data_IF_025839631135
#
_entry.id   IF_025839631135
#
_cell.length_a   1.000
_cell.length_b   1.000
_cell.length_c   1.000
_cell.angle_alpha   90.00
_cell.angle_beta   90.00
_cell.angle_gamma   90.00
#
_symmetry.space_group_name_H-M   'P 1'
#
loop_
_entity.id
_entity.type
_entity.pdbx_description
1 polymer ?
#
# COMPACT_ATOMS: atom_id res chain seq x y z
N UNK A 1 -17.29 50.47 -14.31
CA UNK A 1 -17.18 48.43 -14.16
C UNK A 1 -17.17 48.04 -15.51
N UNK A 2 -15.91 47.65 -15.80
CA UNK A 2 -15.44 47.42 -17.20
C UNK A 2 -15.39 45.64 -17.28
N UNK A 3 -16.76 45.49 -17.83
CA UNK A 3 -16.57 43.88 -17.70
C UNK A 3 -15.42 43.31 -18.38
N UNK A 4 -14.50 42.66 -18.14
CA UNK A 4 -13.93 41.87 -18.75
C UNK A 4 -14.06 40.70 -19.44
N UNK A 5 -14.59 40.90 -20.59
CA UNK A 5 -15.47 40.21 -21.48
C UNK A 5 -14.31 39.40 -22.47
N UNK A 6 -14.51 37.86 -22.57
CA UNK A 6 -13.32 36.81 -23.12
C UNK A 6 -13.17 37.45 -24.66
N UNK A 7 -12.14 37.17 -25.17
CA UNK A 7 -12.03 37.64 -26.58
C UNK A 7 -12.93 36.77 -27.62
N UNK A 8 -13.66 35.45 -27.10
CA UNK A 8 -14.88 34.78 -27.74
C UNK A 8 -15.84 36.25 -27.81
N UNK A 9 -16.30 36.69 -26.92
CA UNK A 9 -17.53 37.66 -26.50
C UNK A 9 -17.43 38.76 -27.31
N UNK A 10 -15.76 39.54 -27.23
CA UNK A 10 -16.00 40.71 -28.05
C UNK A 10 -15.67 40.51 -29.61
N UNK A 11 -14.85 38.93 -29.74
CA UNK A 11 -15.62 38.77 -31.57
C UNK A 11 -16.46 38.73 -31.45
N UNK A 12 -17.59 38.00 -31.25
CA UNK A 12 -18.98 37.74 -31.35
C UNK A 12 -19.52 39.27 -31.19
N UNK A 13 -19.53 40.74 -30.64
CA UNK A 13 -19.86 41.32 -30.34
C UNK A 13 -19.41 42.76 -31.88
N UNK A 14 -18.00 42.17 -32.17
CA UNK A 14 -17.94 42.67 -33.25
C UNK A 14 -18.63 42.71 -34.60
N UNK A 15 -19.16 41.39 -34.54
CA UNK A 15 -19.25 40.46 -35.87
C UNK A 15 -20.95 40.86 -35.49
N UNK A 16 -21.62 41.73 -34.82
CA UNK A 16 -23.24 41.90 -34.32
C UNK A 16 -23.30 43.24 -34.96
N UNK A 17 -22.09 43.98 -34.69
CA UNK A 17 -22.04 45.22 -34.97
C UNK A 17 -21.85 45.55 -36.64
N UNK A 18 -20.67 44.26 -37.20
CA UNK A 18 -20.48 44.70 -38.41
C UNK A 18 -22.16 44.53 -39.00
N UNK A 19 -22.88 42.98 -38.94
CA UNK A 19 -24.47 42.91 -38.97
C UNK A 19 -24.88 43.91 -39.21
N UNK A 20 -24.96 44.62 -38.06
CA UNK A 20 -25.95 46.08 -38.02
C UNK A 20 -25.74 46.78 -38.92
N UNK A 21 -24.51 47.49 -39.37
CA UNK A 21 -23.79 48.29 -40.10
C UNK A 21 -24.20 47.77 -41.73
N UNK A 22 -24.12 46.56 -41.93
CA UNK A 22 -24.53 46.27 -43.28
C UNK A 22 -25.78 46.09 -43.84
N UNK A 23 -26.98 45.59 -42.27
CA UNK A 23 -28.35 46.03 -42.69
C UNK A 23 -28.64 47.05 -42.69
N UNK A 24 -27.90 47.85 -42.37
CA UNK A 24 -28.75 49.71 -42.17
C UNK A 24 -28.26 50.12 -43.52
N UNK A 25 -26.58 50.18 -44.24
CA UNK A 25 -26.24 49.98 -45.23
C UNK A 25 -27.11 49.45 -46.25
N UNK A 26 -27.82 48.22 -46.60
CA UNK A 26 -28.39 48.04 -47.05
C UNK A 26 -30.05 48.38 -47.53
N UNK A 27 -30.51 48.57 -46.42
CA UNK A 27 -31.90 49.39 -46.11
C UNK A 27 -31.86 50.58 -46.52
N UNK A 28 -30.62 51.26 -46.15
CA UNK A 28 -30.68 53.11 -47.12
C UNK A 28 -30.58 52.59 -48.63
N UNK A 29 -29.73 51.82 -49.27
CA UNK A 29 -29.53 51.79 -50.65
C UNK A 29 -31.05 51.08 -51.04
N UNK A 30 -32.32 50.61 -50.65
CA UNK A 30 -33.34 50.03 -51.27
C UNK A 30 -34.40 51.41 -50.68
N UNK A 31 -34.36 51.82 -49.86
CA UNK A 31 -34.85 53.65 -49.35
C UNK A 31 -35.47 54.18 -50.23
N UNK A 32 -36.74 54.63 -50.31
CA UNK A 32 -36.83 56.21 -51.30
C UNK A 32 -36.37 57.13 -51.33
N UNK A 33 -36.50 57.99 -52.75
CA UNK A 33 -35.76 59.15 -52.37
C UNK A 33 -35.61 59.76 -51.31
N UNK A 34 -36.53 60.24 -51.05
CA UNK A 34 -37.13 61.18 -49.78
C UNK A 34 -36.48 60.48 -47.70
N UNK A 35 -36.63 58.81 -48.19
CA UNK A 35 -35.93 58.94 -46.78
C UNK A 35 -34.11 58.20 -46.90
N UNK A 36 -33.45 58.11 -47.88
CA UNK A 36 -32.74 57.98 -48.01
C UNK A 36 -31.22 58.99 -46.78
N UNK A 37 -30.78 58.39 -46.39
CA UNK A 37 -28.97 58.90 -45.75
C UNK A 37 -28.53 59.67 -46.65
N UNK A 38 -27.94 60.92 -46.36
CA UNK A 38 -27.08 62.19 -46.91
C UNK A 38 -26.01 61.31 -47.01
N UNK A 39 -25.00 62.05 -48.29
CA UNK A 39 -23.93 61.39 -48.54
C UNK A 39 -22.93 61.25 -47.53
N UNK A 40 -23.22 62.39 -46.52
CA UNK A 40 -22.24 62.23 -45.73
C UNK A 40 -22.51 61.40 -44.59
N UNK A 41 -23.75 60.77 -44.34
CA UNK A 41 -23.69 59.87 -42.99
C UNK A 41 -23.62 58.96 -43.87
N UNK A 42 -23.85 58.31 -45.24
CA UNK A 42 -23.34 57.08 -46.04
C UNK A 42 -21.71 57.06 -46.27
N UNK A 43 -21.16 58.15 -46.38
CA UNK A 43 -19.52 58.06 -45.67
C UNK A 43 -19.67 57.41 -44.77
N UNK A 44 -20.15 58.33 -43.18
CA UNK A 44 -19.89 57.74 -41.98
C UNK A 44 -19.94 56.48 -41.73
N UNK A 45 -20.97 55.85 -42.21
CA UNK A 45 -21.34 54.54 -41.87
C UNK A 45 -20.23 53.65 -42.27
N UNK A 46 -19.88 54.02 -44.28
CA UNK A 46 -18.79 52.61 -44.43
C UNK A 46 -17.44 53.14 -43.78
N UNK A 47 -16.99 54.32 -43.09
CA UNK A 47 -15.57 54.35 -42.86
C UNK A 47 -16.28 53.46 -40.79
N UNK A 48 -17.11 53.71 -40.69
CA UNK A 48 -17.56 52.73 -39.17
C UNK A 48 -17.30 51.32 -39.77
N UNK A 49 -17.64 50.75 -40.79
CA UNK A 49 -17.38 49.25 -40.93
C UNK A 49 -16.08 48.80 -41.19
N UNK A 50 -15.16 49.80 -41.94
CA UNK A 50 -13.72 49.75 -41.95
C UNK A 50 -13.15 49.83 -40.51
N UNK A 51 -13.56 50.73 -39.97
CA UNK A 51 -12.97 50.32 -38.42
C UNK A 51 -13.32 49.00 -37.82
N UNK A 52 -14.39 48.23 -37.63
CA UNK A 52 -15.30 47.43 -37.30
C UNK A 52 -14.10 46.37 -37.61
N UNK A 53 -14.04 46.17 -39.09
CA UNK A 53 -13.36 45.37 -39.86
C UNK A 53 -11.71 44.90 -39.31
N UNK A 54 -11.15 46.54 -39.21
CA UNK A 54 -9.94 46.65 -38.60
C UNK A 54 -9.61 46.11 -37.52
N UNK A 55 -10.94 46.20 -36.34
CA UNK A 55 -11.25 45.65 -35.23
C UNK A 55 -11.07 44.38 -34.80
N UNK A 56 -11.82 43.80 -35.72
CA UNK A 56 -12.26 42.12 -36.36
C UNK A 56 -10.72 41.54 -36.30
N UNK A 57 -9.85 42.03 -37.85
CA UNK A 57 -8.72 41.81 -37.67
C UNK A 57 -7.99 41.45 -36.62
N UNK A 58 -7.75 42.87 -35.92
CA UNK A 58 -6.58 42.48 -34.62
C UNK A 58 -7.04 41.43 -33.68
N UNK A 59 -8.53 40.99 -33.40
CA UNK A 59 -9.29 40.64 -32.35
C UNK A 59 -8.25 38.84 -33.02
N UNK A 60 -8.32 38.53 -33.62
CA UNK A 60 -8.72 37.47 -34.65
C UNK A 60 -7.05 37.44 -34.19
N UNK A 61 -6.21 38.04 -35.03
CA UNK A 61 -4.67 37.92 -34.71
C UNK A 61 -4.51 37.41 -32.82
N UNK A 62 -4.99 38.43 -31.86
CA UNK A 62 -5.19 37.85 -30.62
C UNK A 62 -5.88 36.17 -29.97
N UNK A 63 -6.64 35.95 -30.79
CA UNK A 63 -7.16 35.00 -31.01
C UNK A 63 -5.97 33.57 -30.64
N UNK A 64 -5.34 33.86 -32.19
CA UNK A 64 -4.50 33.07 -32.50
C UNK A 64 -3.27 32.52 -31.92
N UNK A 65 -2.94 34.24 -31.23
CA UNK A 65 -1.85 34.08 -30.25
C UNK A 65 -2.38 33.29 -29.01
N UNK A 66 -3.37 33.49 -28.37
CA UNK A 66 -4.00 32.54 -27.59
C UNK A 66 -3.92 31.53 -27.69
N UNK A 67 -4.17 30.69 -28.59
CA UNK A 67 -4.44 29.39 -29.12
C UNK A 67 -2.99 28.58 -29.12
N UNK A 68 -1.98 29.55 -29.66
CA UNK A 68 -1.03 29.17 -29.66
C UNK A 68 -0.53 28.76 -28.15
N UNK A 69 -0.61 29.71 -27.10
CA UNK A 69 -0.29 30.23 -25.58
C UNK A 69 -1.45 28.76 -25.48
N UNK A 70 -2.17 28.47 -25.53
CA UNK A 70 -3.38 27.12 -24.54
C UNK A 70 -2.66 26.16 -24.97
N UNK A 71 -2.43 25.77 -26.39
CA UNK A 71 -1.77 24.34 -26.71
C UNK A 71 -0.35 24.42 -25.95
N UNK A 72 0.41 25.57 -26.08
CA UNK A 72 1.33 25.06 -24.76
C UNK A 72 1.26 24.79 -23.24
N UNK A 73 0.26 25.71 -22.87
CA UNK A 73 -0.32 26.01 -21.20
C UNK A 73 -0.39 23.93 -21.30
N UNK A 74 -1.34 23.38 -22.63
CA UNK A 74 -1.74 21.98 -22.44
C UNK A 74 -0.51 21.15 -22.08
N UNK A 75 0.43 20.95 -22.92
CA UNK A 75 1.46 20.59 -23.07
C UNK A 75 2.03 20.60 -21.60
N UNK A 76 2.59 21.67 -21.39
CA UNK A 76 3.12 21.73 -19.82
C UNK A 76 2.21 20.93 -18.69
N UNK A 77 0.94 20.82 -18.49
CA UNK A 77 -0.03 20.38 -17.63
C UNK A 77 -0.11 18.68 -17.91
N UNK A 78 0.40 18.13 -19.09
CA UNK A 78 0.66 17.08 -19.34
C UNK A 78 1.96 16.46 -18.87
N UNK A 79 3.10 17.56 -19.03
CA UNK A 79 4.38 16.92 -18.77
C UNK A 79 4.73 16.84 -16.74
N UNK A 80 3.55 17.98 -16.27
CA UNK A 80 3.32 17.86 -14.78
C UNK A 80 2.79 16.79 -14.14
N UNK A 81 1.49 16.51 -14.84
CA UNK A 81 0.78 15.38 -14.57
C UNK A 81 2.09 14.16 -14.34
N UNK A 82 3.09 13.64 -15.77
CA UNK A 82 3.65 12.80 -15.54
C UNK A 82 4.40 13.09 -14.77
N UNK A 83 5.67 13.63 -13.98
CA UNK A 83 6.16 14.28 -13.14
C UNK A 83 5.67 13.74 -11.95
N UNK A 84 4.50 14.45 -11.60
CA UNK A 84 3.43 14.06 -10.01
C UNK A 84 3.20 12.43 -9.78
N UNK A 85 3.29 12.01 -11.34
CA UNK A 85 2.72 10.05 -11.05
C UNK A 85 4.42 9.76 -11.02
N UNK A 86 5.32 9.88 -11.96
CA UNK A 86 7.27 9.55 -11.40
C UNK A 86 7.14 10.07 -9.82
N UNK A 87 6.86 11.11 -9.04
CA UNK A 87 7.10 11.03 -7.81
C UNK A 87 6.31 10.48 -6.87
N UNK A 88 4.53 9.90 -7.03
CA UNK A 88 4.08 9.20 -6.10
C UNK A 88 4.72 7.91 -6.40
N UNK A 89 5.30 7.09 -7.50
CA UNK A 89 5.69 6.00 -7.83
C UNK A 89 7.25 6.10 -6.84
N UNK A 90 7.72 6.84 -7.34
CA UNK A 90 9.13 6.96 -6.28
C UNK A 90 8.76 6.98 -4.86
N UNK A 91 8.04 8.05 -4.56
CA UNK A 91 7.55 7.92 -2.71
C UNK A 91 7.46 6.10 -2.47
N UNK A 92 6.27 5.60 -3.11
CA UNK A 92 5.64 4.33 -2.99
C UNK A 92 6.80 3.34 -2.45
N UNK A 93 7.73 3.09 -3.61
CA UNK A 93 8.89 2.49 -3.32
C UNK A 93 9.87 2.58 -2.62
N UNK A 94 10.16 4.19 -2.16
CA UNK A 94 10.64 4.53 -1.32
C UNK A 94 10.37 4.00 0.26
N UNK A 95 9.47 3.65 0.31
CA UNK A 95 8.41 3.54 1.70
C UNK A 95 8.46 1.87 1.85
N UNK A 96 8.63 1.18 1.07
CA UNK A 96 8.43 -0.23 0.22
C UNK A 96 9.89 -0.63 1.26
N UNK A 97 10.80 0.22 0.98
CA UNK A 97 12.34 0.06 0.78
C UNK A 97 11.89 0.13 2.26
N UNK A 98 12.18 1.17 2.68
CA UNK A 98 12.16 2.01 4.28
C UNK A 98 11.68 0.29 5.04
N UNK A 99 10.52 -0.17 5.03
CA UNK A 99 9.65 -1.06 5.22
C UNK A 99 10.70 -1.98 5.59
N UNK A 100 11.31 -2.63 4.39
CA UNK A 100 11.79 -3.85 4.07
C UNK A 100 13.44 -4.07 5.28
N UNK A 101 13.85 -2.34 5.19
CA UNK A 101 15.49 -2.09 5.92
C UNK A 101 14.87 -2.21 7.39
N UNK A 102 14.07 -1.48 7.75
CA UNK A 102 13.43 -1.60 9.49
C UNK A 102 13.32 -3.02 10.02
N UNK A 103 12.49 -3.73 9.09
CA UNK A 103 12.45 -5.04 9.32
C UNK A 103 13.51 -6.04 9.73
N UNK A 104 14.76 -6.01 8.81
CA UNK A 104 15.92 -6.67 8.21
C UNK A 104 16.99 -5.97 9.38
N UNK A 105 16.91 -4.56 9.55
CA UNK A 105 17.33 -4.03 11.25
C UNK A 105 16.81 -4.60 12.65
N UNK A 106 15.80 -4.82 12.60
CA UNK A 106 14.94 -5.67 13.97
C UNK A 106 15.60 -7.15 14.14
N UNK A 107 14.92 -7.71 12.83
CA UNK A 107 15.31 -9.21 13.03
C UNK A 107 17.06 -9.49 13.19
N UNK A 108 17.96 -8.17 12.52
CA UNK A 108 19.22 -8.01 12.67
C UNK A 108 19.86 -8.29 14.15
N UNK A 109 18.85 -7.10 15.12
CA UNK A 109 19.47 -6.84 15.92
C UNK A 109 18.88 -8.11 17.21
N UNK A 110 17.67 -8.67 16.88
CA UNK A 110 17.19 -9.83 17.53
C UNK A 110 18.16 -10.83 17.69
N UNK A 111 19.16 -11.34 16.18
CA UNK A 111 19.97 -12.28 16.04
C UNK A 111 21.59 -11.54 16.74
N UNK A 112 21.38 -10.74 16.63
CA UNK A 112 22.71 -9.96 17.31
C UNK A 112 22.89 -10.35 18.88
N UNK A 113 21.49 -10.08 19.39
CA UNK A 113 21.47 -10.67 20.78
C UNK A 113 21.25 -12.15 20.85
N UNK A 114 20.69 -13.18 20.13
CA UNK A 114 20.68 -14.66 19.93
C UNK A 114 22.37 -15.14 20.03
N UNK A 115 23.00 -14.41 19.59
CA UNK A 115 24.27 -14.84 19.38
C UNK A 115 25.40 -14.52 20.71
N UNK A 116 25.00 -13.41 21.17
CA UNK A 116 25.49 -12.41 22.23
C UNK A 116 25.14 -13.70 23.76
N UNK A 117 23.91 -14.14 23.82
CA UNK A 117 23.49 -14.76 24.18
C UNK A 117 24.29 -16.20 24.25
N UNK A 118 24.49 -17.42 22.88
CA UNK A 118 24.99 -18.19 22.89
C UNK A 118 26.71 -18.15 23.31
N UNK A 119 27.26 -17.09 23.03
CA UNK A 119 28.73 -16.49 23.09
C UNK A 119 29.03 -16.81 24.81
N UNK A 120 28.14 -16.68 25.87
CA UNK A 120 28.12 -16.50 27.41
C UNK A 120 28.33 -18.19 27.47
N UNK A 121 27.36 -18.86 26.92
CA UNK A 121 27.28 -20.43 27.62
C UNK A 121 27.75 -21.31 25.94
N UNK A 122 28.88 -21.17 25.09
CA UNK A 122 29.56 -22.00 24.46
C UNK A 122 29.39 -23.33 24.60
N UNK A 123 28.73 -24.04 23.83
CA UNK A 123 28.46 -25.63 23.75
C UNK A 123 29.53 -26.25 22.78
N UNK A 124 30.14 -26.75 23.17
CA UNK A 124 31.51 -27.74 22.36
C UNK A 124 30.80 -28.58 21.30
N UNK A 125 31.10 -28.90 19.93
CA UNK A 125 31.11 -29.32 18.69
C UNK A 125 30.84 -30.77 19.46
N UNK A 126 31.67 -31.27 19.89
CA UNK A 126 32.06 -32.35 20.81
C UNK A 126 30.46 -33.27 21.29
N UNK A 127 30.09 -31.78 22.36
CA UNK A 127 28.91 -32.43 23.01
C UNK A 127 27.60 -32.92 22.32
N UNK A 128 27.52 -31.73 21.35
CA UNK A 128 26.80 -31.94 20.53
C UNK A 128 26.45 -32.73 19.43
N UNK A 129 27.14 -33.15 18.96
CA UNK A 129 27.97 -34.82 17.75
C UNK A 129 27.43 -35.93 19.08
N UNK A 130 27.96 -35.90 20.18
CA UNK A 130 27.85 -37.20 21.35
C UNK A 130 26.23 -37.10 21.25
N UNK A 131 25.37 -36.05 21.81
CA UNK A 131 24.33 -35.91 22.00
C UNK A 131 23.17 -36.28 21.00
N UNK A 132 24.01 -35.92 19.73
CA UNK A 132 22.92 -35.83 18.81
C UNK A 132 23.47 -37.48 18.14
N UNK A 133 24.35 -38.15 18.37
CA UNK A 133 24.36 -39.68 18.12
C UNK A 133 23.46 -40.54 18.92
N UNK A 134 23.22 -39.79 20.61
CA UNK A 134 22.70 -40.39 21.54
C UNK A 134 20.97 -40.44 20.98
N UNK A 135 21.12 -39.69 20.81
CA UNK A 135 19.34 -39.29 20.21
C UNK A 135 18.94 -40.18 19.02
N UNK A 136 20.26 -39.88 18.18
CA UNK A 136 19.88 -41.10 16.63
C UNK A 136 20.14 -42.49 17.16
N UNK A 137 20.20 -42.61 17.83
CA UNK A 137 20.57 -44.45 18.72
C UNK A 137 19.28 -44.18 19.39
N UNK A 138 18.77 -43.32 20.09
CA UNK A 138 17.42 -43.96 20.96
C UNK A 138 16.22 -43.60 20.79
N UNK A 139 16.18 -42.66 19.90
CA UNK A 139 15.15 -42.61 18.76
C UNK A 139 14.78 -42.51 17.62
N UNK A 140 13.65 -43.65 17.32
CA UNK A 140 13.74 -43.96 15.74
C UNK A 140 12.48 -42.37 15.60
N UNK A 141 13.42 -42.24 13.97
CA UNK A 141 12.59 -40.91 13.13
C UNK A 141 11.56 -41.10 12.89
N UNK A 142 10.89 -42.21 12.53
CA UNK A 142 9.42 -42.75 12.80
C UNK A 142 8.92 -44.19 13.95
N UNK A 143 7.60 -43.96 14.04
CA UNK A 143 6.91 -45.21 14.58
C UNK A 143 7.16 -45.92 13.40
N UNK A 144 7.64 -47.60 13.79
CA UNK A 144 7.42 -48.92 12.94
C UNK A 144 5.99 -48.94 12.84
N UNK A 145 4.94 -49.38 11.84
CA UNK A 145 3.64 -49.94 11.96
C UNK A 145 3.10 -50.85 12.63
N UNK A 146 4.31 -51.95 13.27
CA UNK A 146 3.71 -52.61 14.28
C UNK A 146 4.10 -52.21 15.69
N UNK A 147 4.06 -51.04 16.38
CA UNK A 147 4.09 -50.40 17.25
C UNK A 147 2.71 -50.87 18.04
N UNK A 148 3.07 -51.64 19.19
CA UNK A 148 2.03 -52.15 20.16
C UNK A 148 2.54 -51.71 21.68
N UNK A 149 1.12 -51.22 22.49
CA UNK A 149 1.20 -51.32 24.08
C UNK A 149 2.55 -51.88 24.88
N UNK A 150 3.12 -51.29 25.16
CA UNK A 150 4.17 -52.36 26.21
C UNK A 150 5.50 -52.75 25.22
N UNK A 151 5.52 -52.29 24.15
CA UNK A 151 6.98 -52.24 23.12
C UNK A 151 8.05 -51.78 23.24
N UNK A 152 9.27 -53.15 23.66
CA UNK A 152 10.05 -51.64 24.56
C UNK A 152 11.55 -50.97 23.76
N UNK A 153 10.96 -50.70 22.06
CA UNK A 153 12.15 -49.89 21.28
C UNK A 153 11.09 -48.79 21.33
N UNK A 154 9.45 -48.43 22.07
CA UNK A 154 9.68 -46.99 22.03
C UNK A 154 10.72 -45.88 22.96
N UNK A 155 10.38 -44.82 22.08
CA UNK A 155 11.33 -43.60 22.35
C UNK A 155 11.37 -42.88 23.61
N UNK A 156 9.98 -43.16 24.39
CA UNK A 156 9.53 -41.93 25.65
C UNK A 156 9.91 -43.36 27.24
N UNK A 157 9.86 -42.91 27.99
CA UNK A 157 9.95 -43.46 29.00
C UNK A 157 8.78 -43.86 29.69
N UNK A 158 9.23 -45.76 30.00
CA UNK A 158 8.19 -46.89 29.48
C UNK A 158 7.45 -46.77 30.98
N UNK A 159 6.18 -46.65 30.85
CA UNK A 159 5.92 -47.44 32.68
C UNK A 159 6.77 -48.05 33.84
N UNK A 160 7.38 -48.96 33.04
CA UNK A 160 8.14 -50.05 34.43
C UNK A 160 9.66 -48.74 34.60
N UNK A 161 10.11 -48.13 33.21
CA UNK A 161 11.34 -47.08 33.56
C UNK A 161 10.71 -46.17 34.58
N UNK A 162 9.58 -45.64 34.18
CA UNK A 162 9.15 -44.33 35.34
C UNK A 162 9.02 -44.94 36.56
N UNK A 163 8.58 -46.55 36.48
CA UNK A 163 8.21 -46.28 38.30
C UNK A 163 9.73 -47.10 38.94
N UNK A 164 10.85 -47.30 38.15
CA UNK A 164 11.57 -47.67 38.87
C UNK A 164 12.72 -46.68 39.18
N UNK A 165 12.22 -45.90 38.30
CA UNK A 165 13.38 -44.78 38.39
C UNK A 165 12.84 -43.55 39.57
N UNK A 166 11.62 -43.61 39.27
CA UNK A 166 10.83 -42.23 40.12
C UNK A 166 10.65 -42.70 41.41
N UNK A 167 11.36 -41.57 42.41
CA UNK A 167 10.69 -42.05 43.73
C UNK A 167 9.04 -41.40 43.90
N UNK A 168 8.56 -41.16 42.84
CA UNK A 168 7.04 -40.75 43.01
C UNK A 168 6.23 -41.35 41.92
N UNK A 169 4.89 -41.93 42.36
CA UNK A 169 4.26 -42.63 41.77
C UNK A 169 3.17 -42.38 41.96
N UNK A 170 2.12 -42.26 40.76
CA UNK A 170 0.37 -41.91 40.64
C UNK A 170 -0.01 -43.23 41.33
N UNK A 171 -1.26 -42.50 41.94
CA UNK A 171 -2.36 -43.90 42.30
C UNK A 171 -3.27 -43.52 41.38
N UNK A 172 -4.11 -44.47 41.30
CA UNK A 172 -5.39 -44.93 40.55
C UNK A 172 -6.52 -43.76 41.01
N UNK A 173 -6.28 -43.00 42.39
CA UNK A 173 -7.42 -42.28 42.88
C UNK A 173 -6.96 -41.23 42.36
N UNK A 174 -6.16 -40.60 41.86
CA UNK A 174 -5.79 -39.22 41.48
C UNK A 174 -4.47 -38.61 42.48
N UNK A 175 -4.04 -39.45 43.41
CA UNK A 175 -2.95 -38.91 44.33
C UNK A 175 -1.63 -38.93 44.41
N UNK A 176 -0.70 -38.25 44.71
CA UNK A 176 0.71 -38.47 44.35
C UNK A 176 1.56 -39.11 45.34
N UNK A 177 1.97 -40.37 45.54
CA UNK A 177 2.81 -40.86 46.50
C UNK A 177 4.08 -40.50 46.20
N UNK A 178 5.02 -39.95 47.70
CA UNK A 178 6.49 -40.33 47.26
C UNK A 178 6.94 -41.78 48.82
N UNK A 179 7.76 -42.45 47.97
CA UNK A 179 8.13 -43.69 48.41
C UNK A 179 10.10 -43.66 48.66
N UNK A 180 10.21 -43.47 50.08
CA UNK A 180 11.10 -42.95 50.44
C UNK A 180 11.67 -44.50 51.67
N UNK A 181 12.52 -45.20 51.69
CA UNK A 181 12.70 -46.14 52.59
C UNK A 181 12.04 -47.37 52.63
N UNK A 182 10.98 -47.79 52.27
CA UNK A 182 9.85 -48.50 52.10
C UNK A 182 8.69 -48.43 52.81
N UNK A 183 8.51 -46.79 53.12
CA UNK A 183 6.99 -46.64 53.39
C UNK A 183 6.82 -44.92 52.34
N UNK A 184 5.56 -45.43 51.81
CA UNK A 184 4.82 -44.23 50.98
C UNK A 184 4.07 -43.15 51.71
N UNK A 185 4.24 -42.08 50.94
CA UNK A 185 3.34 -41.05 51.68
C UNK A 185 2.71 -40.02 50.68
N UNK A 186 1.30 -40.17 51.20
CA UNK A 186 0.82 -38.92 49.87
C UNK A 186 1.07 -37.58 49.93
N UNK A 187 1.27 -37.17 48.99
CA UNK A 187 2.01 -35.78 48.90
C UNK A 187 0.69 -34.93 48.07
N UNK A 188 -0.25 -34.10 48.66
CA UNK A 188 -1.49 -33.46 48.84
C UNK A 188 -1.07 -31.72 47.86
N UNK A 189 -1.04 -31.83 46.42
CA UNK A 189 -0.68 -30.89 46.13
C UNK A 189 -1.69 -29.64 46.32
N UNK A 190 -2.40 -29.33 46.76
CA UNK A 190 -3.52 -28.04 46.94
C UNK A 190 -2.48 -26.88 47.74
N UNK A 191 -1.72 -26.32 46.62
CA UNK A 191 -1.95 -24.72 47.43
C UNK A 191 -0.82 -23.78 46.59
N UNK A 192 -1.39 -23.30 45.62
CA UNK A 192 -1.36 -21.42 45.56
C UNK A 192 -1.49 -21.17 43.91
N UNK A 193 -2.66 -20.75 43.55
CA UNK A 193 -2.68 -19.47 42.68
C UNK A 193 -1.50 -18.90 42.39
N UNK A 194 -0.70 -18.62 41.17
CA UNK A 194 -0.29 -16.96 40.53
C UNK A 194 0.07 -17.48 38.80
N UNK A 195 0.49 -16.22 38.32
CA UNK A 195 0.82 -15.76 37.09
C UNK A 195 1.06 -16.69 35.23
N UNK A 196 0.09 -16.31 34.59
CA UNK A 196 0.54 -16.03 33.51
C UNK A 196 1.18 -16.64 32.73
N UNK A 197 0.69 -17.69 31.77
CA UNK A 197 1.08 -18.50 31.00
C UNK A 197 0.17 -17.57 29.59
N UNK A 198 1.16 -16.71 29.04
CA UNK A 198 0.30 -15.81 27.76
C UNK A 198 0.39 -17.50 26.50
N UNK A 199 -0.66 -17.66 26.35
CA UNK A 199 -0.55 -18.97 25.25
C UNK A 199 -0.41 -18.32 23.96
N UNK A 200 0.85 -18.48 23.12
CA UNK A 200 1.76 -17.78 22.46
C UNK A 200 0.81 -18.51 20.89
N UNK A 201 -0.52 -17.60 20.83
CA UNK A 201 -1.40 -17.95 19.65
C UNK A 201 0.23 -18.07 18.34
N UNK A 202 0.44 -19.59 17.60
CA UNK A 202 0.69 -18.68 16.53
C UNK A 202 -0.12 -18.73 15.33
N UNK A 203 -0.64 -17.72 14.96
CA UNK A 203 -1.24 -16.99 13.80
C UNK A 203 -0.18 -17.46 12.45
N UNK A 204 -0.63 -19.20 12.51
CA UNK A 204 0.08 -19.53 11.35
C UNK A 204 -0.95 -19.19 10.27
N UNK A 205 -0.98 -17.78 9.37
CA UNK A 205 -1.73 -17.75 7.96
C UNK A 205 -1.01 -18.78 7.42
N UNK A 206 -1.60 -19.77 6.63
CA UNK A 206 -1.59 -20.48 5.56
C UNK A 206 -1.81 -20.11 4.41
N UNK A 207 -1.26 -18.90 3.45
CA UNK A 207 -2.44 -18.74 2.57
C UNK A 207 -1.70 -20.23 1.33
N UNK A 208 -3.13 -20.67 0.91
CA UNK A 208 -3.45 -21.80 0.55
C UNK A 208 -3.62 -20.92 -1.13
N UNK A 209 -2.40 -21.62 -1.93
CA UNK A 209 -2.45 -20.42 -3.98
C UNK A 209 -2.64 -22.29 -4.31
N UNK A 210 -4.03 -22.06 -4.73
CA UNK A 210 -5.02 -23.15 -5.63
C UNK A 210 -4.27 -22.91 -6.76
N UNK A 211 -3.28 -23.59 -7.27
CA UNK A 211 -3.23 -23.95 -8.97
C UNK A 211 -4.08 -24.42 -9.90
N UNK A 212 -4.46 -23.90 -10.76
CA UNK A 212 -5.21 -24.65 -11.99
C UNK A 212 -4.69 -24.92 -13.10
N UNK A 213 -5.42 -26.42 -13.02
CA UNK A 213 -5.01 -27.32 -14.37
C UNK A 213 -6.17 -26.91 -15.45
#
# INVERSE_FOLDING_TARGET
>A
MASNKSTKELLISIVDDIELIAKEMIENTIAPKTSKLSTIEHGQLTDLLVVKDNELKSMLKRADEQAKTNLRMDALKAEVERQDQDIQQLQKKLKEAEQILATAIYQAKQKLQSIARANKRPVPSEELIKFSHRISASNAICAPLSWQQGDPRRPYPTEPLMSSANQFAWHPSGEIHMSMGGQSVAINTHKQENEDVEVMSTDSSSSSSSDSQ
#
